data_IF_852887157894
#
_entry.id   IF_852887157894
#
_cell.length_a   1.000
_cell.length_b   1.000
_cell.length_c   1.000
_cell.angle_alpha   90.00
_cell.angle_beta   90.00
_cell.angle_gamma   90.00
#
_symmetry.space_group_name_H-M   'P 1'
#
loop_
_entity.id
_entity.type
_entity.pdbx_description
1 polymer ?
#
# COMPACT_ATOMS: atom_id res chain seq x y z
N UNK A 1 18.46 -3.23 1.10
CA UNK A 1 18.63 -3.78 1.93
C UNK A 1 18.53 -5.26 1.87
N UNK A 2 16.70 -5.38 1.31
CA UNK A 2 16.84 -6.94 1.49
C UNK A 2 18.08 -7.84 0.48
N UNK A 3 18.01 -7.16 -0.98
CA UNK A 3 18.67 -8.12 -1.95
C UNK A 3 20.39 -8.15 -1.62
N UNK A 4 20.53 -6.48 -1.01
CA UNK A 4 21.92 -6.85 -0.79
C UNK A 4 22.44 -7.58 1.07
N UNK A 5 21.97 -7.83 1.88
CA UNK A 5 22.21 -8.09 2.90
C UNK A 5 21.87 -9.65 3.21
N UNK A 6 20.31 -9.98 2.61
CA UNK A 6 19.65 -11.60 2.65
C UNK A 6 19.72 -11.98 1.04
N UNK A 7 20.03 -11.63 -0.02
CA UNK A 7 20.46 -12.38 -1.20
C UNK A 7 18.73 -12.60 -2.07
N UNK A 8 17.68 -11.31 -1.54
CA UNK A 8 15.83 -11.73 -1.84
C UNK A 8 16.21 -11.36 -3.30
N UNK A 9 16.19 -11.97 -4.05
CA UNK A 9 15.37 -11.95 -5.97
C UNK A 9 14.18 -11.09 -6.13
N UNK A 10 14.10 -10.03 -6.67
CA UNK A 10 12.85 -9.88 -6.77
C UNK A 10 12.58 -9.56 -8.74
N UNK A 11 11.57 -10.08 -9.00
CA UNK A 11 11.26 -10.27 -10.18
C UNK A 11 10.14 -9.45 -10.50
N UNK A 12 9.94 -8.55 -11.33
CA UNK A 12 9.34 -7.78 -11.72
C UNK A 12 8.39 -7.39 -12.92
N UNK A 13 7.68 -7.61 -13.44
CA UNK A 13 7.23 -7.40 -14.63
C UNK A 13 5.42 -6.64 -14.78
N UNK A 14 5.48 -6.29 -16.48
CA UNK A 14 4.15 -6.08 -16.51
C UNK A 14 4.27 -4.31 -16.51
N UNK A 15 3.20 -3.77 -16.05
CA UNK A 15 2.84 -1.83 -16.68
C UNK A 15 3.96 -1.70 -15.99
N UNK A 16 4.25 0.00 -16.15
CA UNK A 16 4.79 0.75 -15.09
C UNK A 16 3.97 1.62 -14.19
N UNK A 17 4.23 1.70 -13.11
CA UNK A 17 3.29 3.05 -12.17
C UNK A 17 3.51 3.70 -12.92
N UNK A 18 2.64 5.06 -13.03
CA UNK A 18 2.99 6.27 -13.33
C UNK A 18 3.00 7.22 -11.85
N UNK A 19 4.37 7.85 -11.69
CA UNK A 19 4.01 8.64 -10.71
C UNK A 19 3.31 9.54 -10.63
N UNK A 20 3.53 10.58 -11.97
CA UNK A 20 3.08 12.00 -11.78
C UNK A 20 1.19 11.94 -12.26
N UNK A 21 0.61 10.87 -11.75
CA UNK A 21 -0.82 10.46 -11.92
C UNK A 21 -1.42 10.19 -10.33
N UNK A 22 -2.41 10.49 -10.11
CA UNK A 22 -3.20 9.66 -8.82
C UNK A 22 -3.69 8.67 -9.77
N UNK A 23 -3.49 7.56 -8.64
CA UNK A 23 -4.30 6.01 -9.44
C UNK A 23 -4.30 5.50 -7.56
N UNK A 24 -5.23 4.21 -7.84
CA UNK A 24 -5.24 3.34 -7.03
C UNK A 24 -4.35 1.98 -7.47
N UNK A 25 -3.83 1.13 -6.52
CA UNK A 25 -3.26 0.25 -6.73
C UNK A 25 -3.86 -0.94 -5.73
N UNK A 26 -3.97 -1.59 -5.79
CA UNK A 26 -5.11 -3.38 -5.58
C UNK A 26 -3.82 -4.33 -6.01
N UNK A 27 -3.77 -5.26 -4.24
CA UNK A 27 -2.97 -6.03 -4.88
C UNK A 27 -3.41 -7.51 -3.85
N UNK A 28 -3.38 -8.48 -4.01
CA UNK A 28 -3.47 -9.84 -3.15
C UNK A 28 -2.36 -9.50 -2.00
N UNK A 29 -2.90 -9.65 -0.84
CA UNK A 29 -2.37 -10.08 0.42
C UNK A 29 -1.82 -11.33 0.92
N UNK A 30 -0.54 -11.82 0.54
CA UNK A 30 0.13 -13.44 1.33
C UNK A 30 0.50 -13.34 2.41
N UNK A 31 1.21 -11.97 3.02
CA UNK A 31 2.16 -11.63 4.18
C UNK A 31 2.04 -10.25 4.59
N UNK A 32 2.34 -10.03 5.58
CA UNK A 32 1.99 -8.54 6.45
C UNK A 32 3.52 -8.16 5.96
N UNK A 33 3.87 -8.65 5.67
CA UNK A 33 5.54 -8.44 4.37
C UNK A 33 5.29 -7.64 2.89
N UNK A 34 4.41 -7.70 2.49
CA UNK A 34 4.50 -7.63 0.97
C UNK A 34 4.41 -6.24 0.71
N UNK A 35 3.63 -5.21 1.13
CA UNK A 35 4.34 -3.61 1.16
C UNK A 35 5.31 -3.49 1.01
N UNK A 36 6.20 -4.04 1.97
CA UNK A 36 8.12 -3.78 2.11
C UNK A 36 8.31 -4.32 0.93
N UNK A 37 8.05 -5.65 0.59
CA UNK A 37 8.72 -6.04 -1.52
C UNK A 37 8.50 -5.49 -2.38
N UNK A 38 6.82 -4.86 -1.87
CA UNK A 38 6.36 -4.09 -2.97
C UNK A 38 6.94 -2.61 -3.48
N UNK A 39 8.11 -1.79 -2.51
CA UNK A 39 8.81 -0.94 -2.36
C UNK A 39 10.08 -1.10 -3.52
N UNK A 40 10.23 -2.52 -3.26
CA UNK A 40 11.36 -3.07 -4.05
C UNK A 40 11.02 -3.00 -5.19
N UNK A 41 10.01 -3.16 -5.98
CA UNK A 41 9.69 -3.10 -7.06
C UNK A 41 9.09 -1.68 -7.24
N UNK A 42 8.52 -1.10 -6.66
CA UNK A 42 8.05 0.45 -6.82
C UNK A 42 9.41 1.71 -7.28
N UNK A 43 10.59 0.84 -6.60
CA UNK A 43 11.63 1.98 -6.97
C UNK A 43 12.68 1.18 -8.02
N UNK A 44 12.39 -0.02 -8.57
CA UNK A 44 12.74 -0.57 -9.36
C UNK A 44 12.10 0.38 -11.05
N UNK A 45 10.64 0.65 -10.62
CA UNK A 45 10.00 1.05 -11.58
C UNK A 45 10.42 2.77 -11.64
N UNK A 46 10.26 3.16 -10.05
CA UNK A 46 10.53 4.60 -10.58
C UNK A 46 11.20 5.00 -9.17
N UNK A 47 12.12 5.53 -8.49
CA UNK A 47 12.52 5.52 -7.17
C UNK A 47 11.30 6.63 -6.50
N UNK A 48 10.84 7.80 -7.18
CA UNK A 48 9.92 8.28 -6.36
C UNK A 48 8.63 8.41 -5.67
N UNK A 49 8.51 7.22 -6.55
CA UNK A 49 6.87 6.00 -5.79
C UNK A 49 6.70 5.59 -4.70
N UNK A 50 8.47 5.47 -3.97
CA UNK A 50 8.29 5.44 -2.50
C UNK A 50 8.04 6.88 -1.84
N UNK A 51 8.01 7.89 -2.55
CA UNK A 51 7.60 9.06 -1.68
C UNK A 51 5.85 9.63 -2.10
N UNK A 52 5.44 8.92 -2.60
CA UNK A 52 4.41 9.37 -3.20
C UNK A 52 3.22 8.14 -3.00
N UNK A 53 3.41 6.43 -2.85
CA UNK A 53 2.73 6.03 -2.56
C UNK A 53 2.42 6.11 -1.48
N UNK A 54 1.35 5.83 -1.13
CA UNK A 54 0.21 5.84 0.09
C UNK A 54 -0.14 4.29 0.44
N UNK A 55 -0.21 3.99 1.82
CA UNK A 55 -0.92 2.48 2.05
C UNK A 55 -2.22 3.04 3.38
N UNK A 56 -3.09 2.03 2.55
CA UNK A 56 -3.88 1.70 3.69
C UNK A 56 -3.85 0.70 4.58
N UNK A 57 -3.81 1.60 6.11
CA UNK A 57 -3.40 0.62 7.45
C UNK A 57 -3.91 0.16 8.72
N UNK A 58 -3.72 -0.38 9.23
CA UNK A 58 -4.56 -1.03 10.63
C UNK A 58 -4.41 0.32 11.17
N UNK A 59 -5.61 0.98 11.64
CA UNK A 59 -5.78 2.12 12.76
C UNK A 59 -4.44 2.13 14.04
N UNK A 60 -4.92 0.68 14.58
CA UNK A 60 -3.77 0.39 15.98
C UNK A 60 -2.13 0.86 15.58
N UNK A 61 -1.75 0.69 14.18
CA UNK A 61 -0.35 0.71 13.92
C UNK A 61 0.35 2.43 14.08
N UNK A 62 -0.92 3.71 14.21
CA UNK A 62 -0.49 4.73 14.26
C UNK A 62 0.12 5.48 15.37
N UNK A 63 -0.39 4.36 17.10
CA UNK A 63 0.20 4.03 18.26
C UNK A 63 1.54 3.70 18.57
N UNK A 64 2.73 3.20 17.05
CA UNK A 64 3.62 2.86 17.27
C UNK A 64 4.74 4.02 17.24
N UNK A 65 5.58 4.09 18.34
CA UNK A 65 6.70 5.38 18.44
C UNK A 65 7.62 5.10 17.10
N UNK A 66 7.93 6.86 16.67
CA UNK A 66 8.76 6.51 15.44
C UNK A 66 7.66 6.41 13.95
N UNK A 67 7.75 4.91 13.87
CA UNK A 67 7.18 3.96 12.52
C UNK A 67 5.75 4.86 11.80
N UNK A 68 4.91 4.63 13.22
CA UNK A 68 3.20 4.92 13.42
C UNK A 68 2.99 6.49 12.90
N UNK A 69 3.92 7.20 13.76
CA UNK A 69 4.05 8.63 14.01
C UNK A 69 4.53 9.45 12.55
N UNK A 70 5.94 8.43 11.91
CA UNK A 70 6.51 8.79 10.28
C UNK A 70 5.35 8.64 9.52
N UNK A 71 4.23 7.39 9.41
CA UNK A 71 3.30 7.19 8.78
C UNK A 71 2.02 8.30 8.43
N UNK A 72 2.10 8.55 9.88
CA UNK A 72 0.81 9.32 9.85
C UNK A 72 1.26 11.33 9.19
N UNK A 73 2.70 11.02 9.97
CA UNK A 73 3.26 12.16 8.81
C UNK A 73 3.22 12.45 7.30
N UNK A 74 3.46 11.30 6.94
CA UNK A 74 3.60 11.01 5.19
C UNK A 74 2.25 11.20 4.93
N UNK A 75 0.97 10.90 5.56
CA UNK A 75 -0.34 11.21 5.28
C UNK A 75 -0.74 9.47 4.49
N UNK A 76 -0.32 8.73 5.42
CA UNK A 76 -1.11 7.31 5.11
C UNK A 76 -2.11 7.28 6.08
N UNK A 77 -3.12 6.41 5.53
CA UNK A 77 -4.48 6.24 5.95
C UNK A 77 -4.90 4.88 6.54
N UNK A 78 -5.14 5.45 8.18
CA UNK A 78 -5.58 4.52 9.25
C UNK A 78 -6.62 4.08 9.38
N UNK A 79 -7.12 3.07 9.06
CA UNK A 79 -8.33 2.35 8.96
C UNK A 79 -8.70 1.10 10.40
N UNK A 80 -9.91 1.76 11.08
CA UNK A 80 -10.59 0.47 12.25
C UNK A 80 -10.60 -1.06 11.45
N UNK A 81 -11.64 -0.83 10.14
CA UNK A 81 -12.32 -2.35 10.18
C UNK A 81 -13.70 -2.24 10.07
N UNK A 82 -14.29 -0.38 10.06
CA UNK A 82 -15.25 -0.53 10.46
C UNK A 82 -15.80 0.76 9.62
N UNK A 83 -16.82 0.20 8.57
CA UNK A 83 -16.92 1.35 7.48
C UNK A 83 -17.83 2.67 7.72
N UNK A 84 -18.63 2.88 9.19
CA UNK A 84 -19.32 4.02 9.58
C UNK A 84 -18.16 5.14 9.72
N UNK A 85 -16.99 4.04 10.77
CA UNK A 85 -16.07 5.00 11.08
C UNK A 85 -14.96 5.31 10.38
N UNK A 86 -14.43 4.20 9.10
CA UNK A 86 -13.90 4.80 8.30
C UNK A 86 -13.69 5.53 6.67
N UNK A 87 -15.31 5.53 6.76
CA UNK A 87 -15.90 6.81 5.60
C UNK A 87 -15.33 8.04 5.65
N UNK A 88 -15.42 8.55 6.67
CA UNK A 88 -15.00 10.47 7.05
C UNK A 88 -13.62 9.89 6.69
N UNK A 89 -12.73 8.94 7.55
CA UNK A 89 -11.22 9.60 7.47
C UNK A 89 -11.12 9.20 5.74
N UNK A 90 -11.76 8.54 5.44
CA UNK A 90 -11.32 7.95 3.48
C UNK A 90 -11.47 9.36 2.88
N UNK A 91 -12.83 10.39 3.16
CA UNK A 91 -13.03 11.15 2.51
C UNK A 91 -12.41 12.31 2.93
N UNK A 92 -11.75 12.85 3.62
CA UNK A 92 -11.13 13.56 4.38
C UNK A 92 -9.64 13.95 3.74
N UNK A 93 -9.28 12.19 3.40
CA UNK A 93 -7.84 11.86 2.83
C UNK A 93 -7.72 11.91 1.89
N UNK A 94 -8.64 12.13 0.84
CA UNK A 94 -8.87 11.50 -0.74
C UNK A 94 -9.39 12.94 -0.63
N UNK A 95 -9.61 14.06 -0.21
CA UNK A 95 -9.84 15.37 -0.15
C UNK A 95 -8.27 16.22 -0.14
N UNK A 96 -7.69 15.97 0.91
CA UNK A 96 -6.74 16.00 1.20
C UNK A 96 -5.64 16.06 -0.19
N UNK A 97 -5.41 14.69 -0.50
CA UNK A 97 -4.40 14.41 -1.45
C UNK A 97 -4.91 14.70 -2.56
N UNK A 98 -6.23 15.39 -3.25
CA UNK A 98 -6.28 16.41 -4.28
C UNK A 98 -6.14 17.56 -4.33
N UNK A 99 -6.44 18.54 -2.96
CA UNK A 99 -5.77 19.73 -2.63
C UNK A 99 -4.51 19.93 -2.90
N UNK A 100 -3.61 18.42 -1.82
CA UNK A 100 -2.72 18.90 -1.63
C UNK A 100 -1.56 18.95 -3.03
N UNK A 101 -2.43 19.07 -4.65
CA UNK A 101 -2.10 19.05 -5.80
C UNK A 101 -0.51 17.95 -6.24
N UNK A 102 -0.53 16.60 -5.05
CA UNK A 102 0.25 16.06 -4.94
C UNK A 102 -0.36 14.73 -5.98
N UNK A 103 0.39 13.79 -6.40
CA UNK A 103 -0.26 12.67 -7.32
C UNK A 103 0.07 11.46 -6.42
N UNK A 104 -0.44 10.94 -5.63
CA UNK A 104 -0.40 9.88 -4.89
C UNK A 104 -0.94 8.82 -5.60
N UNK A 105 -0.34 7.50 -5.23
CA UNK A 105 -0.74 6.19 -5.35
C UNK A 105 -0.83 5.18 -4.10
N UNK A 106 -2.21 5.42 -3.88
CA UNK A 106 -2.94 4.41 -3.21
C UNK A 106 -3.13 3.05 -3.02
N UNK A 107 -2.19 2.30 -1.98
CA UNK A 107 -2.22 0.86 -2.16
C UNK A 107 -3.71 0.29 -1.11
N UNK A 108 -4.11 -0.89 -1.68
CA UNK A 108 -5.65 -0.91 -0.72
C UNK A 108 -4.77 -2.88 -1.15
N UNK A 109 -5.27 -3.31 -0.14
CA UNK A 109 -5.38 -5.00 -0.23
C UNK A 109 -6.87 -5.25 0.02
N UNK A 110 -7.76 -5.22 -1.37
CA UNK A 110 -9.01 -5.56 -0.67
C UNK A 110 -9.45 -6.90 -0.30
N UNK A 111 -8.42 -7.93 -0.15
CA UNK A 111 -8.73 -8.94 0.92
C UNK A 111 -8.84 -8.57 2.78
N UNK A 112 -8.36 -7.55 3.11
CA UNK A 112 -8.84 -6.72 3.88
C UNK A 112 -7.64 -7.23 5.59
N UNK A 113 -7.35 -8.04 5.03
CA UNK A 113 -5.98 -8.96 5.68
C UNK A 113 -4.97 -10.06 5.22
N UNK A 114 -3.91 -10.25 5.38
CA UNK A 114 -3.27 -11.25 4.96
C UNK A 114 -3.79 -12.93 5.17
N UNK A 115 -3.23 -13.53 4.09
CA UNK A 115 -3.70 -15.15 3.72
C UNK A 115 -3.23 -15.98 5.07
N UNK A 116 -3.86 -15.75 6.10
CA UNK A 116 -2.82 -16.62 7.15
C UNK A 116 -3.85 -17.44 7.47
N UNK A 117 -3.94 -18.41 8.47
CA UNK A 117 -5.09 -19.95 7.98
C UNK A 117 -6.39 -19.65 8.82
N UNK A 118 -6.09 -18.50 9.96
CA UNK A 118 -7.79 -18.37 10.23
C UNK A 118 -8.48 -17.18 9.28
N UNK A 119 -7.99 -16.64 8.51
CA UNK A 119 -8.34 -15.92 7.11
C UNK A 119 -8.50 -16.78 6.22
N UNK A 120 -7.83 -17.66 6.21
CA UNK A 120 -8.46 -18.47 4.70
C UNK A 120 -9.67 -19.43 5.05
N UNK A 121 -9.91 -19.89 6.16
CA UNK A 121 -11.14 -20.72 6.81
C UNK A 121 -12.50 -19.83 6.88
N UNK A 122 -12.30 -18.49 7.01
CA UNK A 122 -13.51 -17.64 7.41
C UNK A 122 -13.51 -16.95 5.97
N UNK A 123 -12.88 -17.02 5.02
CA UNK A 123 -12.96 -16.72 3.28
C UNK A 123 -13.46 -18.19 3.26
N UNK A 124 -12.95 -19.03 3.44
CA UNK A 124 -13.61 -20.28 2.61
C UNK A 124 -15.18 -21.00 2.92
N UNK A 125 -15.61 -20.39 4.38
CA UNK A 125 -17.04 -20.17 5.00
C UNK A 125 -18.01 -19.38 4.89
N UNK A 126 -17.15 -18.43 4.23
CA UNK A 126 -18.22 -16.98 3.55
C UNK A 126 -18.63 -17.76 2.15
N UNK A 127 -17.48 -18.39 0.94
CA UNK A 127 -17.05 -19.02 0.00
C UNK A 127 -18.45 -20.18 0.18
N UNK A 128 -18.73 -20.90 0.73
CA UNK A 128 -19.69 -22.02 1.19
C UNK A 128 -21.22 -21.53 0.75
N UNK A 129 -21.08 -20.49 2.13
CA UNK A 129 -22.36 -19.91 2.69
C UNK A 129 -23.20 -19.16 1.85
N UNK A 130 -22.41 -18.65 0.53
CA UNK A 130 -23.13 -17.84 -0.51
C UNK A 130 -22.56 -18.50 -2.17
N UNK A 131 -22.48 -19.83 -1.90
CA UNK A 131 -22.23 -20.84 -3.06
C UNK A 131 -21.11 -20.46 -4.16
N UNK A 132 -20.28 -19.84 -3.98
CA UNK A 132 -19.12 -19.54 -4.56
C UNK A 132 -17.48 -19.67 -4.67
N UNK A 133 -16.69 -19.90 -5.34
CA UNK A 133 -15.98 -21.43 -5.43
C UNK A 133 -14.50 -20.89 -4.90
N UNK A 134 -14.20 -21.99 -4.01
CA UNK A 134 -13.08 -22.04 -2.92
C UNK A 134 -12.09 -21.40 -3.00
N UNK A 135 -10.89 -20.61 -2.51
CA UNK A 135 -10.13 -20.01 -3.42
C UNK A 135 -8.59 -20.39 -2.69
N UNK A 136 -7.74 -21.11 -3.39
CA UNK A 136 -6.77 -21.75 -2.31
C UNK A 136 -5.24 -20.70 -2.61
N UNK A 137 -5.33 -19.42 -3.33
CA UNK A 137 -4.63 -18.89 -3.37
C UNK A 137 -4.62 -17.22 -2.48
N UNK A 138 -5.74 -16.63 -2.71
CA UNK A 138 -6.15 -15.75 -2.39
C UNK A 138 -7.66 -15.82 -1.08
N UNK A 139 -7.95 -14.88 -0.86
CA UNK A 139 -9.11 -14.63 0.19
C UNK A 139 -9.60 -13.76 -0.79
N UNK A 140 -11.86 -14.06 -0.97
CA UNK A 140 -12.69 -13.00 -1.72
C UNK A 140 -12.78 -11.82 -0.98
N UNK A 141 -12.72 -10.62 -1.81
CA UNK A 141 -11.89 -9.64 -2.09
C UNK A 141 -13.56 -8.89 -1.43
N UNK A 142 -12.97 -7.77 -0.69
CA UNK A 142 -13.96 -7.02 0.18
C UNK A 142 -13.97 -5.97 -1.11
N UNK A 143 -15.57 -5.73 -1.87
CA UNK A 143 -15.96 -4.38 -2.52
C UNK A 143 -16.27 -3.27 -2.12
N UNK A 144 -17.22 -3.28 -0.69
CA UNK A 144 -17.51 -2.10 0.11
C UNK A 144 -16.53 -0.88 -0.07
N UNK A 145 -15.40 -1.08 1.04
CA UNK A 145 -14.32 -0.15 0.61
C UNK A 145 -13.41 0.44 -0.55
N UNK A 146 -14.01 -0.73 -1.28
CA UNK A 146 -12.82 -0.40 -2.95
C UNK A 146 -14.11 0.46 -3.94
N UNK A 147 -15.31 0.05 -3.40
CA UNK A 147 -16.44 1.12 -4.21
C UNK A 147 -16.39 2.45 -3.62
N UNK A 148 -16.09 2.71 -2.30
CA UNK A 148 -16.02 3.58 -1.40
C UNK A 148 -14.76 4.45 -2.10
N UNK A 149 -13.50 4.05 -2.33
CA UNK A 149 -12.58 4.69 -2.30
C UNK A 149 -12.49 5.11 -3.97
N UNK A 150 -13.07 4.30 -4.71
CA UNK A 150 -13.37 5.11 -6.46
C UNK A 150 -13.99 5.73 -6.27
N UNK A 151 -15.04 5.63 -5.83
CA UNK A 151 -16.42 7.04 -5.70
C UNK A 151 -15.63 7.86 -5.39
N UNK A 152 -15.05 7.92 -4.12
CA UNK A 152 -14.75 9.53 -3.21
C UNK A 152 -13.45 10.08 -4.42
N UNK A 153 -12.58 9.11 -4.98
CA UNK A 153 -11.42 9.25 -5.83
C UNK A 153 -11.95 9.74 -7.32
N UNK A 154 -12.99 9.59 -7.82
CA UNK A 154 -13.55 10.06 -8.65
C UNK A 154 -14.57 11.82 -8.92
N UNK A 155 -14.93 11.50 -7.49
CA UNK A 155 -15.87 12.78 -7.09
C UNK A 155 -15.03 13.79 -6.81
N UNK A 156 -13.55 13.81 -6.53
CA UNK A 156 -12.38 14.82 -6.68
C UNK A 156 -11.64 14.78 -7.36
N UNK A 157 -12.07 14.25 -8.97
CA UNK A 157 -11.42 14.02 -10.11
C UNK A 157 -10.12 14.00 -10.07
N UNK A 158 -9.52 12.74 -9.35
CA UNK A 158 -8.18 12.44 -8.21
C UNK A 158 -8.50 11.05 -8.89
N UNK A 159 -8.28 10.27 -9.85
CA UNK A 159 -7.85 8.91 -10.38
C UNK A 159 -7.81 9.04 -11.62
N UNK A 160 -6.72 8.38 -12.24
CA UNK A 160 -6.14 8.18 -13.33
C UNK A 160 -6.15 6.95 -14.16
N UNK A 161 -6.29 5.81 -13.12
CA UNK A 161 -6.22 4.26 -13.39
C UNK A 161 -6.58 3.33 -11.97
N UNK A 162 -6.48 2.43 -11.98
CA UNK A 162 -6.34 1.26 -11.29
C UNK A 162 -5.06 0.27 -11.68
N UNK A 163 -3.90 0.09 -10.81
CA UNK A 163 -3.30 -0.82 -10.94
C UNK A 163 -3.49 -2.18 -10.16
N UNK A 164 -3.57 -3.00 -10.93
CA UNK A 164 -3.71 -4.77 -10.24
C UNK A 164 -2.34 -5.15 -10.48
N UNK A 165 -2.08 -5.69 -9.04
CA UNK A 165 -0.81 -6.26 -8.29
C UNK A 165 -1.63 -7.49 -8.38
N UNK A 166 -0.48 -8.38 -9.04
CA UNK A 166 -0.45 -9.68 -8.16
C UNK A 166 1.11 -10.27 -8.01
N UNK A 167 1.18 -10.72 -6.49
CA UNK A 167 2.29 -10.77 -5.68
C UNK A 167 2.47 -12.54 -5.57
N UNK A 168 3.50 -13.01 -5.85
CA UNK A 168 3.55 -14.56 -5.43
C UNK A 168 5.34 -14.76 -4.85
N UNK A 169 5.34 -16.00 -3.92
CA UNK A 169 6.04 -16.65 -3.51
C UNK A 169 6.80 -17.84 -3.63
N UNK A 170 7.44 -18.02 -5.05
CA UNK A 170 8.27 -19.23 -5.36
C UNK A 170 8.51 -20.31 -4.31
N UNK A 171 9.17 -19.84 -3.26
CA UNK A 171 9.75 -21.01 -2.27
C UNK A 171 9.12 -20.67 -0.85
N UNK A 172 8.99 -19.77 -0.27
CA UNK A 172 8.24 -19.33 0.95
C UNK A 172 7.73 -18.51 1.36
N UNK A 173 6.39 -18.40 2.26
CA UNK A 173 6.04 -17.22 2.11
C UNK A 173 6.25 -16.68 3.90
N UNK A 174 6.44 -15.98 4.26
CA UNK A 174 7.02 -15.25 5.61
C UNK A 174 5.52 -15.11 6.49
N UNK A 175 5.53 -15.36 7.21
CA UNK A 175 4.12 -15.63 8.23
C UNK A 175 4.16 -13.44 8.48
N UNK A 176 4.90 -13.36 9.36
CA UNK A 176 5.39 -12.02 10.17
C UNK A 176 7.19 -11.08 10.10
N UNK A 177 6.77 -9.84 10.62
CA UNK A 177 7.93 -9.03 11.08
C UNK A 177 8.84 -10.02 11.92
N UNK A 178 8.08 -10.42 12.97
CA UNK A 178 8.69 -11.19 14.27
C UNK A 178 9.40 -12.33 13.75
N UNK A 179 8.70 -13.14 12.62
CA UNK A 179 9.68 -14.65 12.40
C UNK A 179 10.48 -14.04 10.91
N UNK A 180 10.57 -12.93 10.84
CA UNK A 180 11.80 -12.66 10.28
C UNK A 180 12.67 -11.90 10.92
N UNK A 181 12.57 -11.40 11.71
CA UNK A 181 13.36 -10.62 12.68
C UNK A 181 14.29 -12.03 14.16
N UNK A 182 13.57 -13.34 14.50
CA UNK A 182 13.78 -14.01 14.95
C UNK A 182 14.75 -15.22 14.41
N UNK A 183 13.51 -15.38 13.54
CA UNK A 183 14.26 -16.75 12.35
C UNK A 183 14.75 -16.20 11.22
N UNK A 184 15.11 -15.12 10.85
CA UNK A 184 16.30 -14.87 10.14
C UNK A 184 15.29 -15.55 8.61
N UNK A 185 14.18 -15.92 8.73
CA UNK A 185 13.35 -16.30 7.53
C UNK A 185 13.07 -15.22 6.29
N UNK A 186 13.93 -14.78 5.29
CA UNK A 186 13.06 -14.41 4.13
C UNK A 186 12.50 -15.57 2.28
N UNK A 187 11.76 -14.98 1.64
CA UNK A 187 11.89 -15.58 0.67
C UNK A 187 13.11 -15.28 -0.19
N UNK A 188 13.39 -16.58 -0.98
CA UNK A 188 14.70 -16.07 -2.03
C UNK A 188 14.32 -15.24 -3.04
N UNK A 189 12.95 -15.69 -3.50
CA UNK A 189 12.67 -14.60 -5.12
C UNK A 189 11.39 -14.38 -4.42
N UNK A 190 10.88 -12.99 -5.15
CA UNK A 190 9.26 -12.70 -5.04
C UNK A 190 9.40 -12.10 -6.47
N UNK A 191 8.11 -12.35 -6.75
CA UNK A 191 7.39 -12.10 -8.21
C UNK A 191 6.76 -11.66 -7.99
N UNK A 192 6.48 -9.99 -8.71
CA UNK A 192 5.83 -9.44 -8.91
C UNK A 192 5.09 -9.30 -10.12
N UNK A 193 3.81 -8.68 -10.76
CA UNK A 193 3.27 -8.50 -12.05
C UNK A 193 1.85 -7.52 -12.10
N UNK A 194 2.30 -6.40 -12.75
CA UNK A 194 1.74 -5.38 -12.73
C UNK A 194 0.41 -5.34 -13.80
N UNK A 195 -0.80 -4.80 -13.79
CA UNK A 195 -1.69 -4.68 -14.95
C UNK A 195 -2.29 -3.08 -14.80
N UNK A 196 -2.51 -2.44 -15.96
CA UNK A 196 -2.86 -0.80 -15.42
C UNK A 196 -4.30 -1.07 -15.99
N UNK A 197 -5.57 -0.61 -16.05
CA UNK A 197 -6.79 -0.63 -15.90
C UNK A 197 -6.77 0.90 -16.27
N UNK A 198 -7.45 1.41 -17.50
CA UNK A 198 -8.20 2.32 -17.89
C UNK A 198 -9.50 2.59 -16.62
N UNK A 199 -10.30 3.81 -16.27
CA UNK A 199 -11.54 3.67 -15.84
C UNK A 199 -12.60 3.50 -16.85
N UNK A 200 -11.82 3.56 -18.06
CA UNK A 200 -13.06 3.18 -19.18
C UNK A 200 -13.04 1.61 -19.34
N UNK A 201 -12.01 1.20 -19.00
CA UNK A 201 -11.90 -0.79 -18.98
C UNK A 201 -12.57 -1.07 -18.19
N UNK A 202 -13.53 -0.36 -17.14
CA UNK A 202 -13.68 -1.15 -15.73
C UNK A 202 -15.19 -0.99 -15.80
N UNK A 203 -15.54 0.70 -16.23
CA UNK A 203 -17.46 1.30 -16.33
C UNK A 203 -17.92 1.36 -17.30
N UNK A 204 -18.69 1.12 -17.36
CA UNK A 204 -19.68 1.50 -18.70
C UNK A 204 -19.29 3.18 -19.56
N UNK A 205 -19.79 3.11 -20.87
CA UNK A 205 -19.64 4.25 -20.97
C UNK A 205 -20.39 5.60 -20.34
N UNK A 206 -21.62 5.53 -20.05
CA UNK A 206 -22.37 6.34 -18.90
C UNK A 206 -21.62 6.40 -17.56
N UNK A 207 -21.18 5.70 -17.04
CA UNK A 207 -20.20 5.76 -15.81
C UNK A 207 -19.19 6.69 -15.85
N UNK A 208 -18.57 6.08 -17.00
CA UNK A 208 -17.45 7.05 -17.11
C UNK A 208 -17.21 8.36 -17.83
N UNK A 209 -18.88 8.78 -18.32
CA UNK A 209 -18.88 10.09 -18.10
C UNK A 209 -18.77 10.79 -16.79
N UNK A 210 -17.65 12.08 -17.56
CA UNK A 210 -17.42 13.24 -16.03
C UNK A 210 -18.25 14.02 -15.24
N UNK A 211 -19.40 14.09 -16.18
CA UNK A 211 -20.94 14.68 -16.12
C UNK A 211 -22.11 13.41 -14.88
N UNK A 212 -21.32 12.26 -14.87
CA UNK A 212 -22.00 10.97 -14.14
C UNK A 212 -21.62 11.57 -12.64
N UNK A 213 -22.23 12.03 -11.60
CA UNK A 213 -21.99 12.13 -10.31
C UNK A 213 -22.37 10.77 -9.49
N UNK A 214 -23.28 9.75 -9.99
CA UNK A 214 -23.94 8.90 -8.90
C UNK A 214 -22.97 7.78 -8.97
N UNK A 215 -22.84 7.33 -7.33
CA UNK A 215 -22.02 6.19 -6.95
C UNK A 215 -22.02 5.35 -8.27
N UNK A 216 -20.66 4.52 -8.50
CA UNK A 216 -20.78 3.46 -9.53
C UNK A 216 -20.56 2.47 -8.34
N UNK A 217 -20.76 0.94 -8.94
CA UNK A 217 -20.50 -0.20 -8.33
C UNK A 217 -19.63 -1.15 -9.73
N UNK A 218 -18.46 -0.93 -9.33
CA UNK A 218 -17.17 -1.87 -10.06
C UNK A 218 -16.85 -3.38 -9.10
N UNK A 219 -18.30 -3.31 -8.25
CA UNK A 219 -18.16 -5.05 -7.64
C UNK A 219 -17.94 -6.26 -8.38
N UNK A 220 -18.58 -5.78 -9.27
CA UNK A 220 -18.31 -7.45 -10.02
C UNK A 220 -17.25 -7.81 -10.81
N UNK A 221 -16.69 -6.90 -11.29
CA UNK A 221 -15.65 -6.34 -11.88
C UNK A 221 -14.39 -6.79 -10.93
N UNK A 222 -14.25 -6.30 -9.97
CA UNK A 222 -13.43 -6.77 -8.81
C UNK A 222 -13.37 -8.12 -8.15
N UNK A 223 -14.36 -8.79 -8.34
CA UNK A 223 -14.79 -10.29 -7.96
C UNK A 223 -14.13 -11.05 -9.24
N UNK A 224 -14.19 -10.93 -10.31
CA UNK A 224 -14.01 -10.79 -11.62
C UNK A 224 -12.45 -11.34 -11.66
N UNK A 225 -11.88 -10.66 -11.41
CA UNK A 225 -10.50 -9.90 -11.19
C UNK A 225 -9.74 -10.80 -10.31
N UNK A 226 -10.45 -11.22 -9.02
CA UNK A 226 -9.87 -12.02 -8.25
C UNK A 226 -9.98 -13.20 -8.46
N UNK A 227 -11.34 -13.87 -9.44
CA UNK A 227 -11.03 -14.97 -9.61
C UNK A 227 -9.80 -15.36 -10.78
N UNK A 228 -9.69 -14.55 -11.78
CA UNK A 228 -8.70 -14.62 -12.51
C UNK A 228 -7.24 -14.37 -12.14
N UNK A 229 -7.08 -13.98 -10.72
CA UNK A 229 -6.09 -13.69 -10.53
C UNK A 229 -5.37 -15.52 -9.60
N UNK A 230 -6.69 -15.55 -9.16
CA UNK A 230 -6.82 -16.89 -8.03
C UNK A 230 -6.65 -18.63 -9.27
N UNK A 231 -6.50 -18.07 -10.43
CA UNK A 231 -6.08 -18.73 -11.62
C UNK A 231 -5.06 -19.03 -11.98
N UNK A 232 -4.42 -17.85 -12.35
CA UNK A 232 -3.02 -16.95 -12.03
C UNK A 232 -1.89 -17.69 -11.42
N UNK A 233 -2.44 -17.62 -10.05
CA UNK A 233 -1.63 -17.92 -8.94
C UNK A 233 -1.53 -19.70 -8.78
N UNK A 234 -3.00 -20.44 -9.24
CA UNK A 234 -2.75 -21.92 -9.34
C UNK A 234 -2.19 -22.55 -10.58
N UNK A 235 -1.86 -21.32 -11.47
CA UNK A 235 -0.93 -21.69 -12.52
C UNK A 235 0.33 -21.76 -12.36
N UNK A 236 0.72 -20.68 -11.47
CA UNK A 236 2.27 -20.30 -10.83
C UNK A 236 2.79 -21.49 -10.00
N UNK A 237 2.01 -21.84 -8.81
CA UNK A 237 2.30 -22.89 -8.45
C UNK A 237 1.99 -24.08 -8.22
N UNK A 238 1.24 -24.43 -9.55
CA UNK A 238 1.08 -25.76 -10.17
C UNK A 238 2.50 -25.97 -10.56
N UNK A 239 3.72 -25.13 -10.98
CA UNK A 239 4.88 -25.82 -11.51
C UNK A 239 6.09 -25.89 -10.73
N UNK A 240 7.20 -26.75 -11.00
CA UNK A 240 8.32 -26.98 -10.04
C UNK A 240 8.99 -25.55 -9.24
N UNK A 241 9.13 -25.30 -8.26
CA UNK A 241 9.70 -24.17 -7.82
C UNK A 241 10.84 -23.21 -9.00
N UNK A 242 11.93 -24.02 -9.30
CA UNK A 242 12.77 -23.37 -9.96
C UNK A 242 12.13 -23.01 -11.24
N UNK A 243 11.00 -23.28 -11.68
CA UNK A 243 10.41 -22.76 -13.13
C UNK A 243 9.38 -21.94 -12.63
N UNK A 244 8.70 -21.51 -11.52
CA UNK A 244 7.88 -20.79 -11.53
C UNK A 244 8.21 -19.20 -11.86
N UNK A 245 6.99 -18.51 -12.96
CA UNK A 245 7.32 -17.38 -13.24
C UNK A 245 5.93 -17.29 -13.60
N UNK A 246 5.97 -15.59 -13.26
CA UNK A 246 3.98 -15.22 -13.28
C UNK A 246 4.36 -14.38 -14.95
N UNK A 247 3.41 -14.75 -15.96
CA UNK A 247 2.99 -14.30 -16.97
C UNK A 247 2.94 -12.61 -16.81
N UNK A 248 2.98 -11.96 -17.91
CA UNK A 248 2.95 -10.94 -18.12
C UNK A 248 1.50 -10.33 -18.18
N UNK A 249 0.44 -9.94 -17.21
CA UNK A 249 -0.61 -9.55 -17.98
C UNK A 249 -0.76 -8.04 -18.64
N UNK A 250 -0.12 -7.31 -18.43
CA UNK A 250 -0.14 -5.99 -19.16
C UNK A 250 0.95 -5.58 -20.07
N UNK A 251 1.44 -4.38 -20.37
CA UNK A 251 2.91 -4.46 -21.41
C UNK A 251 4.17 -5.11 -20.90
N UNK A 252 4.53 -6.10 -21.39
CA UNK A 252 5.23 -7.52 -20.83
C UNK A 252 6.93 -6.39 -20.71
N UNK A 253 6.86 -5.34 -19.77
CA UNK A 253 8.51 -4.85 -19.20
C UNK A 253 8.14 -6.11 -18.32
N UNK A 254 9.68 -5.84 -18.50
CA UNK A 254 10.81 -7.31 -17.42
C UNK A 254 11.77 -6.07 -16.99
N UNK A 255 12.24 -5.83 -15.61
CA UNK A 255 12.72 -5.52 -14.98
C UNK A 255 13.82 -6.06 -14.18
N UNK A 256 14.88 -5.21 -14.20
CA UNK A 256 16.52 -6.23 -13.95
C UNK A 256 15.97 -6.92 -12.81
N UNK A 257 16.51 -8.25 -12.82
CA UNK A 257 15.99 -8.75 -11.21
C UNK A 257 17.19 -8.69 -10.31
N UNK A 258 18.45 -7.98 -10.69
CA UNK A 258 19.22 -7.68 -9.66
C UNK A 258 19.07 -5.87 -9.68
N UNK A 259 19.50 -5.05 -8.28
CA UNK A 259 19.58 -4.08 -8.32
C UNK A 259 21.00 -3.43 -8.36
N UNK A 260 21.53 -2.85 -9.79
CA UNK A 260 22.89 -2.56 -9.52
C UNK A 260 23.32 -1.32 -9.54
N UNK A 261 24.02 -0.86 -8.71
CA UNK A 261 24.09 1.10 -8.73
C UNK A 261 24.82 1.61 -7.52
N UNK A 262 26.02 2.64 -7.34
CA UNK A 262 26.51 3.11 -6.74
C UNK A 262 25.68 3.59 -5.82
N UNK A 263 25.22 4.31 -6.20
CA UNK A 263 23.39 4.92 -5.44
C UNK A 263 22.99 4.33 -4.23
N UNK A 264 22.46 3.16 -4.73
CA UNK A 264 22.49 1.98 -3.43
C UNK A 264 23.14 1.68 -2.47
N UNK A 265 24.45 1.60 -2.67
CA UNK A 265 25.28 1.49 -1.45
C UNK A 265 25.50 2.98 -0.76
N UNK A 266 25.73 3.97 -1.51
CA UNK A 266 25.60 5.37 -0.58
C UNK A 266 24.42 5.18 -0.02
N UNK A 267 23.11 5.20 -0.65
CA UNK A 267 22.02 5.78 0.14
C UNK A 267 21.86 4.83 1.77
N UNK A 268 22.35 3.67 1.21
CA UNK A 268 22.36 2.44 2.45
C UNK A 268 23.18 2.84 3.54
N UNK A 269 24.65 3.16 3.04
CA UNK A 269 25.46 3.91 3.70
C UNK A 269 25.10 5.21 4.92
N UNK A 270 24.55 5.76 4.21
CA UNK A 270 24.11 6.98 4.54
C UNK A 270 22.69 6.83 5.24
N UNK A 271 22.27 5.98 5.50
CA UNK A 271 21.29 5.63 6.47
C UNK A 271 21.53 4.93 7.56
N UNK A 272 22.45 4.02 7.55
CA UNK A 272 23.27 3.72 8.32
C UNK A 272 24.16 4.53 9.51
N UNK A 273 24.85 5.20 8.66
CA UNK A 273 25.73 6.81 9.54
C UNK A 273 24.86 7.64 9.92
N UNK A 274 23.86 7.60 9.26
CA UNK A 274 22.77 8.80 10.22
C UNK A 274 22.49 7.89 11.31
N UNK A 275 21.52 7.11 11.62
CA UNK A 275 21.29 6.42 12.40
C UNK A 275 21.78 6.13 13.25
N UNK A 276 23.25 5.81 13.29
CA UNK A 276 24.07 5.72 14.45
C UNK A 276 24.52 6.68 15.13
N UNK A 277 24.49 7.75 14.22
CA UNK A 277 24.67 9.10 14.44
C UNK A 277 23.74 9.85 15.42
N UNK A 278 22.64 9.77 15.39
CA UNK A 278 21.36 9.89 16.03
C UNK A 278 21.10 8.92 17.55
N UNK A 279 21.13 7.62 16.81
CA UNK A 279 21.74 6.81 18.42
C UNK A 279 22.58 7.41 19.01
N UNK A 280 24.02 7.59 18.55
CA UNK A 280 25.23 8.08 19.53
C UNK A 280 24.72 9.80 20.31
N UNK A 281 23.91 10.80 19.55
CA UNK A 281 23.61 12.03 20.07
C UNK A 281 22.33 11.90 21.14
N UNK A 282 21.59 11.22 20.56
CA UNK A 282 20.22 10.52 21.50
C UNK A 282 21.14 9.78 23.07
N UNK A 283 22.37 9.51 23.26
CA UNK A 283 22.73 8.84 24.63
C UNK A 283 23.58 10.62 25.00
N UNK A 284 24.35 10.73 24.24
CA UNK A 284 25.76 11.88 24.34
C UNK A 284 24.91 13.33 25.27
N UNK A 285 24.33 13.70 24.06
CA UNK A 285 23.67 15.53 23.98
C UNK A 285 22.64 15.64 24.91
N UNK A 286 22.64 16.15 25.58
CA UNK A 286 21.47 16.64 26.69
C UNK A 286 20.05 17.51 25.84
N UNK A 287 20.90 18.18 25.05
CA UNK A 287 19.79 18.85 23.94
C UNK A 287 18.89 17.94 23.05
N UNK A 288 19.46 17.10 22.56
CA UNK A 288 19.04 15.91 21.97
C UNK A 288 17.86 15.41 22.83
N UNK A 289 18.07 14.79 23.85
CA UNK A 289 16.98 13.92 24.86
C UNK A 289 15.67 14.83 25.09
N UNK A 290 16.39 16.27 25.29
CA UNK A 290 15.20 17.38 25.67
C UNK A 290 14.30 17.42 24.50
N UNK A 291 14.76 17.21 22.97
CA UNK A 291 14.20 17.63 21.66
C UNK A 291 13.42 16.28 21.50
N UNK A 292 13.58 14.94 22.01
CA UNK A 292 12.94 13.63 21.79
C UNK A 292 12.30 13.47 22.65
N UNK A 293 11.96 13.74 23.77
CA UNK A 293 11.11 14.23 24.82
C UNK A 293 9.79 15.19 24.64
N UNK A 294 10.18 16.06 24.16
CA UNK A 294 9.43 17.43 23.16
C UNK A 294 8.80 16.58 22.00
N UNK A 295 9.44 15.63 21.13
CA UNK A 295 8.55 15.07 20.56
C UNK A 295 7.84 14.09 20.83
N UNK A 296 8.03 13.21 21.59
CA UNK A 296 7.16 12.14 22.16
C UNK A 296 5.76 13.02 22.88
N UNK A 297 6.19 13.93 23.71
CA UNK A 297 4.98 14.87 23.98
C UNK A 297 3.69 14.95 23.17
N UNK A 298 4.40 15.90 22.05
CA UNK A 298 3.77 16.15 21.02
C UNK A 298 3.12 15.00 19.80
N UNK A 299 3.62 13.77 20.00
CA UNK A 299 3.01 12.87 19.34
C UNK A 299 1.86 12.30 20.15
N UNK A 300 2.10 12.06 21.78
CA UNK A 300 0.87 12.11 22.63
C UNK A 300 -0.15 12.69 22.59
N UNK A 301 0.11 14.32 22.72
CA UNK A 301 -0.96 15.25 22.22
C UNK A 301 -1.83 14.84 21.23
N UNK A 302 -1.26 15.12 19.96
CA UNK A 302 -1.54 14.90 18.73
C UNK A 302 -2.45 13.92 18.70
N UNK A 303 -1.77 12.51 19.58
CA UNK A 303 -3.00 11.55 19.12
C UNK A 303 -3.94 11.56 20.43
N UNK A 304 -3.76 11.69 21.36
CA UNK A 304 -4.73 12.31 22.57
C UNK A 304 -6.13 13.34 21.71
N UNK A 305 -5.93 14.12 21.68
CA UNK A 305 -6.51 15.25 21.54
C UNK A 305 -6.92 15.21 19.76
N UNK A 306 -6.67 14.83 18.68
CA UNK A 306 -6.65 15.51 17.43
C UNK A 306 -6.90 13.69 16.63
N UNK A 307 -6.89 12.67 17.49
CA UNK A 307 -6.60 11.25 17.17
C UNK A 307 -5.28 10.53 16.18
N UNK A 308 -4.89 11.38 16.48
CA UNK A 308 -3.52 11.45 15.46
C UNK A 308 -2.77 12.42 14.55
N UNK A 309 -1.14 12.71 14.33
CA UNK A 309 -1.03 13.81 14.20
C UNK A 309 -1.38 13.92 12.47
N UNK A 310 -1.74 12.69 11.79
CA UNK A 310 -2.20 12.97 10.33
C UNK A 310 -3.23 13.97 10.38
N UNK A 311 -4.27 13.75 11.67
CA UNK A 311 -5.69 14.87 11.86
C UNK A 311 -5.23 16.43 12.11
N UNK A 312 -4.43 16.36 13.00
CA UNK A 312 -3.95 17.86 13.33
C UNK A 312 -3.20 18.46 12.10
N UNK A 313 -2.53 17.88 11.25
CA UNK A 313 -2.22 18.48 10.19
C UNK A 313 -3.01 18.93 8.87
N UNK A 314 -4.20 17.71 9.06
CA UNK A 314 -5.49 18.57 7.94
C UNK A 314 -6.06 19.10 8.25
N UNK A 315 -6.32 19.41 10.09
CA UNK A 315 -6.89 20.96 10.71
C UNK A 315 -6.12 22.05 10.17
N UNK A 316 -4.93 21.74 10.46
CA UNK A 316 -3.99 22.90 9.78
C UNK A 316 -4.13 22.95 8.35
N UNK A 317 -4.44 22.25 7.22
CA UNK A 317 -4.24 22.54 6.14
C UNK A 317 -5.38 22.81 5.51
N UNK A 318 -6.35 22.45 6.48
CA UNK A 318 -8.27 23.31 5.78
C UNK A 318 -8.22 24.70 6.54
N UNK A 319 -7.53 24.55 7.96
CA UNK A 319 -7.85 25.81 8.59
C UNK A 319 -7.09 27.18 7.67
N UNK A 320 -5.70 27.20 7.67
CA UNK A 320 -5.42 27.92 7.04
C UNK A 320 -5.52 28.55 5.88
N UNK A 321 -6.13 27.78 5.18
CA UNK A 321 -6.52 27.90 3.76
C UNK A 321 -8.03 29.20 3.82
N UNK A 322 -9.05 28.79 4.56
CA UNK A 322 -10.13 29.36 5.06
C UNK A 322 -9.68 31.02 5.60
N UNK A 323 -8.73 31.25 6.12
CA UNK A 323 -8.00 32.58 6.26
C UNK A 323 -7.59 33.18 4.87
N UNK A 324 -6.82 32.71 4.39
CA UNK A 324 -6.04 33.08 3.06
C UNK A 324 -6.85 33.06 2.01
N UNK A 325 -8.83 32.80 1.87
CA UNK A 325 -9.42 32.63 0.59
C UNK A 325 -10.21 33.99 1.15
N UNK A 326 -10.38 34.70 2.83
CA UNK A 326 -10.85 35.15 3.02
C UNK A 326 -10.05 37.09 2.85
N UNK A 327 -8.96 36.80 2.25
CA UNK A 327 -8.13 38.06 2.56
C UNK A 327 -7.68 38.49 1.31
N UNK A 328 -8.24 38.20 0.00
CA UNK A 328 -8.34 37.97 -1.13
C UNK A 328 -9.69 38.33 -1.36
#
# INVERSE_FOLDING_TARGET
MLTFMFGVKFHVSGDLIEHSKPSLIIMNHRTRLDWMFFWNALYKMNPWLLTSEKISLKSGLKSIPGAGWAMGCGGYIFLNRNYELDQRILETMLQYYKESRSSYQLLLFPEGTDRGERAARISDEFAKKNGLQKYDYVLHPRTTGFNFILNEMRKHDYIDAIYDVTVAYPDKIVPSETDLITKGILPKNVHFDIKKYKLSDILTEEQNDKFHRDPIDASSWLLNLWKEKEARLKKFYSQSPERRKLEPSGKGYVWPVETNGIGYYLAFLFWIITSLMWLYFTITIFWVKLYIIGAILFYLYAHKYHGGSEFLFLEWFFGRRFFFERTQ
#
